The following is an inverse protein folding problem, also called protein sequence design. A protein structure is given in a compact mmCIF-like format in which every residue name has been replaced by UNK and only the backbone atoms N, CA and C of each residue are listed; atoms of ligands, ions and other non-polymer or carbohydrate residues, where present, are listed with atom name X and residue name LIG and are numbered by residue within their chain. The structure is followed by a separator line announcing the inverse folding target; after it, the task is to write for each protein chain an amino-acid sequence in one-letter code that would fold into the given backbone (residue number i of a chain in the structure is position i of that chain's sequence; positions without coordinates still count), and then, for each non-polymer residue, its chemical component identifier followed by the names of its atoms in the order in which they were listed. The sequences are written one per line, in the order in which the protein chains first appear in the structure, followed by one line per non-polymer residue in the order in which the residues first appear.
data_IF_408061528741
#
_entry.id   IF_408061528741
#
_cell.length_a   1.000
_cell.length_b   1.000
_cell.length_c   1.000
_cell.angle_alpha   90.00
_cell.angle_beta   90.00
_cell.angle_gamma   90.00
#
_symmetry.space_group_name_H-M   'P 1'
#
loop_
_entity.id
_entity.type
_entity.pdbx_description
1 polymer ?
#
# COMPACT_ATOMS: atom_id res chain seq x y z
N UNK A 1 -19.80 -2.15 2.83
CA UNK A 1 -19.16 -3.54 3.54
C UNK A 1 -19.82 -4.38 2.97
N UNK A 2 -21.45 -4.99 2.55
CA UNK A 2 -21.73 -5.89 2.06
C UNK A 2 -21.52 -6.45 0.74
N UNK A 3 -20.37 -5.41 -0.12
CA UNK A 3 -19.92 -5.52 -1.46
C UNK A 3 -18.72 -6.41 -1.39
N UNK A 4 -17.66 -5.77 -0.68
CA UNK A 4 -16.33 -6.75 -0.13
C UNK A 4 -16.47 -7.76 0.39
N UNK A 5 -17.69 -8.13 1.41
CA UNK A 5 -17.41 -9.60 2.67
C UNK A 5 -18.16 -10.39 1.31
N UNK A 6 -19.17 -10.03 -0.01
CA UNK A 6 -19.22 -10.95 -1.02
C UNK A 6 -17.94 -10.86 -2.21
N UNK A 7 -17.36 -10.64 -1.90
CA UNK A 7 -15.71 -10.96 -2.68
C UNK A 7 -14.63 -11.45 -2.02
N UNK A 8 -14.69 -11.41 -0.50
CA UNK A 8 -14.25 -11.96 0.50
C UNK A 8 -14.64 -13.45 -0.06
N UNK A 9 -15.78 -13.74 0.44
CA UNK A 9 -16.69 -14.86 0.69
C UNK A 9 -16.19 -15.76 -0.91
N UNK A 10 -16.40 -15.20 -1.90
CA UNK A 10 -15.98 -15.99 -3.40
C UNK A 10 -14.28 -16.00 -3.31
N UNK A 11 -13.60 -15.28 -3.07
CA UNK A 11 -12.19 -15.87 -3.05
C UNK A 11 -12.09 -17.29 -1.97
N UNK A 12 -12.60 -16.90 -0.79
CA UNK A 12 -12.82 -18.35 -0.12
C UNK A 12 -13.50 -19.55 -0.58
N UNK A 13 -14.65 -19.16 -1.03
CA UNK A 13 -15.22 -20.36 -1.67
C UNK A 13 -14.52 -21.04 -3.24
N UNK A 14 -13.54 -20.68 -3.61
CA UNK A 14 -12.75 -20.44 -4.74
C UNK A 14 -11.00 -20.99 -4.31
N UNK A 15 -11.45 -21.66 -2.99
CA UNK A 15 -9.92 -22.27 -2.63
C UNK A 15 -8.83 -21.20 -2.36
N UNK A 16 -9.30 -19.90 -2.00
CA UNK A 16 -7.95 -18.91 -1.54
C UNK A 16 -8.10 -18.99 0.30
N UNK A 17 -6.90 -19.76 0.51
CA UNK A 17 -6.43 -20.48 2.30
C UNK A 17 -5.23 -19.17 2.30
N UNK A 18 -5.38 -18.23 1.62
CA UNK A 18 -3.96 -17.48 2.58
C UNK A 18 -5.21 -16.10 3.16
N UNK A 19 -4.05 -15.49 3.92
CA UNK A 19 -4.70 -14.33 4.76
C UNK A 19 -4.94 -13.13 3.60
N UNK A 20 -6.31 -12.28 3.66
CA UNK A 20 -6.82 -11.56 2.77
C UNK A 20 -6.36 -10.43 3.15
N UNK A 21 -6.37 -9.12 2.53
CA UNK A 21 -5.44 -8.40 2.64
C UNK A 21 -6.57 -6.94 1.72
N UNK A 22 -6.71 -5.77 2.23
CA UNK A 22 -7.50 -4.77 1.64
C UNK A 22 -6.24 -3.45 1.71
N UNK A 23 -5.75 -2.76 0.75
CA UNK A 23 -4.83 -1.64 0.32
C UNK A 23 -5.27 -0.50 1.06
N UNK A 24 -6.50 -0.17 1.67
CA UNK A 24 -7.30 1.11 1.83
C UNK A 24 -8.83 0.26 1.87
N UNK A 25 -9.84 0.63 3.71
CA UNK A 25 -10.56 0.23 3.83
C UNK A 25 -10.70 -1.68 4.04
N UNK A 26 -11.09 -1.81 5.38
CA UNK A 26 -10.86 -3.22 5.68
C UNK A 26 -12.40 -3.55 5.38
N UNK A 27 -12.65 -5.60 4.61
CA UNK A 27 -13.64 -5.71 4.80
C UNK A 27 -13.60 -6.67 5.81
N UNK A 28 -14.67 -7.85 6.92
CA UNK A 28 -14.10 -7.90 7.80
C UNK A 28 -13.77 -9.03 7.86
N UNK A 29 -12.62 -9.44 8.73
CA UNK A 29 -11.71 -10.33 8.61
C UNK A 29 -10.49 -10.53 7.51
N UNK A 30 -10.39 -9.05 7.18
CA UNK A 30 -9.22 -9.06 6.37
C UNK A 30 -7.88 -7.94 7.10
N UNK A 31 -6.90 -8.15 6.84
CA UNK A 31 -6.38 -7.13 6.98
C UNK A 31 -6.07 -6.06 6.15
N UNK A 32 -6.14 -4.61 7.03
CA UNK A 32 -5.91 -3.50 5.73
C UNK A 32 -4.79 -2.79 6.08
N UNK A 33 -4.57 -2.02 4.70
CA UNK A 33 -3.49 -1.60 5.12
C UNK A 33 -3.35 -0.56 4.52
N UNK A 34 -2.53 0.26 3.89
CA UNK A 34 -2.06 1.94 3.63
C UNK A 34 -1.30 2.30 2.48
N UNK A 35 -1.88 2.92 1.46
CA UNK A 35 -1.31 3.23 -0.03
C UNK A 35 -0.92 4.88 0.85
N UNK A 36 0.64 5.16 0.14
CA UNK A 36 1.07 6.57 0.70
C UNK A 36 2.58 6.70 0.46
N UNK A 37 2.66 7.72 0.51
CA UNK A 37 4.42 8.51 -0.06
C UNK A 37 4.75 9.23 1.05
N UNK A 38 4.28 9.55 1.77
CA UNK A 38 4.62 10.35 3.43
C UNK A 38 3.32 10.38 4.23
N UNK A 39 3.78 10.43 5.31
CA UNK A 39 2.98 10.65 6.67
C UNK A 39 3.14 9.65 7.27
N UNK A 40 4.13 8.64 7.29
CA UNK A 40 4.22 6.95 7.76
C UNK A 40 3.42 7.05 9.24
N UNK A 41 3.91 7.74 10.06
CA UNK A 41 3.12 8.07 11.20
C UNK A 41 1.54 8.00 11.61
N UNK A 42 0.85 8.93 10.87
CA UNK A 42 -0.49 9.23 10.81
C UNK A 42 -1.09 8.10 10.48
N UNK A 43 -0.59 7.21 9.29
CA UNK A 43 -1.18 6.15 8.43
C UNK A 43 -1.32 4.88 9.64
N UNK A 44 0.03 5.02 10.12
CA UNK A 44 0.30 4.23 11.14
C UNK A 44 -0.72 3.62 12.80
N UNK A 45 -0.96 5.08 13.08
CA UNK A 45 -1.58 5.86 14.35
C UNK A 45 -3.06 4.94 13.90
N UNK A 46 -3.43 5.63 12.42
CA UNK A 46 -4.51 4.62 11.83
C UNK A 46 -5.12 3.22 11.74
N UNK A 47 -4.50 2.66 11.30
CA UNK A 47 -4.09 1.40 11.27
C UNK A 47 -4.00 0.40 12.47
N UNK A 48 -3.78 1.35 13.41
CA UNK A 48 -3.27 0.74 14.86
C UNK A 48 -4.76 0.86 15.75
N UNK A 49 -4.92 1.63 15.43
CA UNK A 49 -6.77 2.49 16.41
C UNK A 49 -7.54 1.02 15.61
N UNK A 50 -7.91 1.14 14.17
CA UNK A 50 -8.53 -0.15 13.53
C UNK A 50 -8.26 -1.46 14.01
N UNK A 51 -6.76 -1.77 13.91
CA UNK A 51 -6.69 -3.33 14.09
C UNK A 51 -5.52 -3.25 14.77
N UNK A 52 -5.24 -3.78 16.04
CA UNK A 52 -4.19 -3.26 17.07
C UNK A 52 -3.40 -4.06 17.11
N UNK A 53 -3.71 -5.62 16.26
CA UNK A 53 -3.35 -6.70 16.44
C UNK A 53 -2.63 -7.29 15.03
N UNK A 54 -3.19 -6.65 14.28
CA UNK A 54 -2.59 -7.26 12.92
C UNK A 54 -1.29 -6.45 12.22
N UNK A 55 -0.28 -7.17 11.67
CA UNK A 55 0.68 -6.22 10.57
C UNK A 55 0.32 -5.43 10.36
N UNK A 56 1.28 -4.71 10.44
CA UNK A 56 1.18 -2.88 9.86
C UNK A 56 1.90 -2.80 8.52
N UNK A 57 1.60 -2.90 7.28
CA UNK A 57 2.09 -2.59 6.02
C UNK A 57 1.57 -1.51 5.06
N UNK A 58 2.35 -1.52 4.30
CA UNK A 58 2.40 -0.74 3.23
C UNK A 58 2.34 -0.88 2.00
N UNK A 59 0.64 -1.05 1.50
CA UNK A 59 0.52 -1.83 -0.13
C UNK A 59 0.92 -1.43 -0.95
N UNK A 60 0.73 -0.07 -1.18
CA UNK A 60 1.18 0.63 -1.96
C UNK A 60 2.47 2.03 -1.44
N UNK A 61 3.35 1.69 -1.37
CA UNK A 61 4.44 2.78 -1.53
C UNK A 61 4.89 3.23 -2.94
N UNK A 62 3.82 4.81 -2.93
CA UNK A 62 4.06 5.09 -4.25
C UNK A 62 5.39 5.88 -4.78
N UNK A 63 6.81 5.10 -5.37
CA UNK A 63 7.86 5.22 -5.32
C UNK A 63 8.01 6.48 -6.69
N UNK A 64 7.01 6.43 -7.46
CA UNK A 64 7.25 7.10 -8.44
C UNK A 64 5.65 7.76 -8.87
N UNK A 65 5.45 8.25 -10.06
CA UNK A 65 3.93 8.63 -10.20
C UNK A 65 3.74 8.68 -11.93
N UNK A 66 2.87 8.15 -12.28
CA UNK A 66 2.80 8.16 -14.18
C UNK A 66 3.05 9.90 -14.52
N UNK A 67 2.95 9.66 -16.20
CA UNK A 67 3.20 10.77 -16.93
C UNK A 67 1.87 11.26 -17.76
N UNK A 68 1.33 12.31 -18.43
CA UNK A 68 0.36 12.14 -19.27
C UNK A 68 0.86 12.82 -20.15
N UNK A 69 0.55 12.71 -21.60
CA UNK A 69 0.69 12.87 -22.39
C UNK A 69 1.16 14.57 -22.57
N UNK A 70 1.84 15.63 -23.11
CA UNK A 70 2.04 16.94 -22.67
C UNK A 70 2.10 17.16 -21.69
N UNK A 71 2.02 16.67 -20.28
CA UNK A 71 2.02 17.30 -19.14
C UNK A 71 3.89 16.98 -18.46
N UNK A 72 3.69 17.39 -17.33
CA UNK A 72 5.29 17.96 -16.64
C UNK A 72 5.96 16.54 -16.39
N UNK A 73 7.12 16.10 -16.19
CA UNK A 73 7.63 15.48 -15.83
C UNK A 73 7.75 14.90 -14.31
N UNK A 74 7.29 13.66 -14.09
CA UNK A 74 7.12 12.97 -12.69
C UNK A 74 8.60 12.96 -11.65
N UNK A 75 9.40 13.95 -11.88
CA UNK A 75 10.97 13.74 -11.55
C UNK A 75 10.73 13.86 -10.07
N UNK A 76 9.74 14.08 -9.10
CA UNK A 76 10.09 14.89 -8.02
C UNK A 76 10.50 14.28 -6.79
N UNK A 77 10.26 12.57 -7.15
CA UNK A 77 10.49 12.08 -6.12
C UNK A 77 12.37 11.33 -6.25
N UNK A 78 13.21 11.55 -5.72
CA UNK A 78 14.72 11.65 -5.85
C UNK A 78 14.69 10.32 -4.71
N UNK A 79 16.00 9.75 -5.11
CA UNK A 79 16.71 8.54 -4.36
C UNK A 79 16.73 9.25 -2.70
N UNK A 80 17.25 10.26 -2.52
CA UNK A 80 17.83 10.79 -1.38
C UNK A 80 16.46 10.77 -0.36
N UNK A 81 15.02 11.37 -1.26
CA UNK A 81 14.05 11.41 -0.84
C UNK A 81 13.52 10.04 -0.46
N UNK A 82 13.32 8.93 -1.53
CA UNK A 82 13.14 7.71 -1.20
C UNK A 82 13.26 6.82 -0.21
N UNK A 83 14.92 7.06 0.16
CA UNK A 83 16.00 6.39 1.06
C UNK A 83 15.16 7.16 2.47
N UNK A 84 14.96 8.56 3.00
CA UNK A 84 14.20 9.19 3.67
C UNK A 84 13.07 8.84 4.09
N UNK A 85 11.61 8.81 3.22
CA UNK A 85 10.73 8.01 3.26
C UNK A 85 10.34 6.48 3.64
N UNK A 86 11.55 5.83 3.50
CA UNK A 86 11.84 4.38 4.07
C UNK A 86 11.94 4.13 5.70
N UNK A 87 13.07 5.17 5.71
CA UNK A 87 13.57 5.25 6.88
C UNK A 87 12.26 5.71 8.30
N UNK A 88 11.59 6.47 7.67
CA UNK A 88 9.98 7.11 8.31
C UNK A 88 9.03 5.79 7.94
N UNK A 89 9.10 5.19 7.40
CA UNK A 89 8.10 3.81 7.45
C UNK A 89 8.90 3.27 8.32
N UNK A 90 10.12 2.70 8.35
CA UNK A 90 10.68 1.42 9.30
C UNK A 90 11.16 2.12 10.36
N UNK A 91 10.89 2.99 11.00
CA UNK A 91 10.65 3.98 11.88
C UNK A 91 9.87 3.87 12.83
N UNK A 92 8.39 4.10 11.86
CA UNK A 92 6.91 4.19 12.48
C UNK A 92 6.38 2.45 13.52
N UNK A 93 7.52 1.54 12.21
CA UNK A 93 6.92 0.24 12.91
C UNK A 93 6.21 -0.12 12.11
N UNK A 94 5.98 0.28 10.60
CA UNK A 94 5.51 -1.38 9.61
C UNK A 94 6.80 -2.18 9.29
N UNK A 95 5.95 -3.04 9.04
CA UNK A 95 6.44 -4.46 8.83
C UNK A 95 6.64 -5.05 7.73
N UNK A 96 5.73 -4.64 6.43
CA UNK A 96 5.99 -4.99 4.98
C UNK A 96 5.59 -4.05 4.13
N UNK A 97 6.72 -3.78 2.83
CA UNK A 97 6.21 -2.65 2.03
C UNK A 97 6.44 -2.85 0.72
N UNK A 98 5.56 -2.47 0.14
CA UNK A 98 5.22 -3.11 -1.40
C UNK A 98 5.55 -1.60 -2.28
N UNK A 99 6.79 -1.86 -3.12
CA UNK A 99 7.09 -0.76 -4.26
C UNK A 99 5.95 -0.52 -4.88
N UNK A 100 5.44 0.63 -5.43
CA UNK A 100 4.83 0.84 -6.48
C UNK A 100 5.52 2.24 -6.96
N UNK A 101 6.78 2.14 -8.18
CA UNK A 101 6.52 0.71 -8.82
C UNK A 101 7.87 0.09 -8.57
N UNK A 102 8.14 -0.51 -8.37
CA UNK A 102 9.78 -1.16 -7.92
C UNK A 102 10.17 -1.70 -9.33
N UNK A 103 9.65 -1.85 -10.56
CA UNK A 103 9.72 -2.05 -12.07
C UNK A 103 8.65 -1.00 -12.82
N UNK A 104 8.71 -0.28 -13.55
CA UNK A 104 7.40 0.15 -14.02
C UNK A 104 7.15 -0.09 -15.37
N UNK A 105 8.17 -1.42 -16.20
CA UNK A 105 8.58 -1.15 -17.27
C UNK A 105 8.86 -0.43 -18.45
N UNK A 106 8.28 -0.25 -19.67
CA UNK A 106 8.75 0.76 -20.62
C UNK A 106 7.77 0.80 -21.68
N UNK A 107 7.55 2.04 -22.28
CA UNK A 107 6.89 1.39 -24.14
C UNK A 107 8.19 1.16 -24.87
N UNK A 108 8.21 0.01 -25.64
CA UNK A 108 8.65 -0.49 -26.29
C UNK A 108 8.51 0.34 -27.77
N UNK A 109 9.33 1.65 -27.82
CA UNK A 109 9.32 2.27 -29.16
C UNK A 109 10.87 2.34 -29.27
#
# INVERSE_FOLDING_TARGET
TATYDHLGDGMLQRGIDVPLITCVGGAEGTIEGANFWSGADGHYANLRAKQPDTPKMVTEFWTGWFENWGGPSAIQKTASLLDRRIMEILRAGYTGISYYMFYGGKLNT
#
